data_IF_671175000073
#
_entry.id   IF_671175000073
#
_cell.length_a   1.000
_cell.length_b   1.000
_cell.length_c   1.000
_cell.angle_alpha   90.00
_cell.angle_beta   90.00
_cell.angle_gamma   90.00
#
_symmetry.space_group_name_H-M   'P 1'
#
loop_
_entity.id
_entity.type
_entity.pdbx_description
1 polymer ?
#
# COMPACT_ATOMS: atom_id res chain seq x y z
N UNK A 1 9.59 13.89 -13.94
CA UNK A 1 9.59 12.59 -13.18
C UNK A 1 8.12 11.51 -14.19
N UNK A 2 8.83 10.67 -14.16
CA UNK A 2 7.57 9.86 -14.98
C UNK A 2 6.31 9.07 -14.24
N UNK A 3 5.71 8.54 -14.95
CA UNK A 3 3.71 8.25 -14.48
C UNK A 3 4.10 7.88 -12.98
N UNK A 4 3.14 8.46 -11.96
CA UNK A 4 2.93 8.09 -10.60
C UNK A 4 2.35 6.70 -10.51
N UNK A 5 2.66 5.85 -9.42
CA UNK A 5 1.89 5.21 -9.28
C UNK A 5 1.70 4.56 -7.25
N UNK A 6 -0.17 4.22 -7.28
CA UNK A 6 -0.45 4.05 -6.06
C UNK A 6 -0.29 2.79 -5.57
N UNK A 7 0.47 2.37 -4.60
CA UNK A 7 0.26 1.12 -4.42
C UNK A 7 -0.60 0.64 -2.97
N UNK A 8 -1.35 1.27 -2.76
CA UNK A 8 -2.30 0.99 -1.42
C UNK A 8 -3.08 2.27 -1.27
N UNK A 9 -4.56 1.75 -1.80
CA UNK A 9 -5.47 2.80 -1.60
C UNK A 9 -7.05 1.76 -1.39
N UNK A 10 -8.34 2.06 -1.13
CA UNK A 10 -9.62 1.52 -0.58
C UNK A 10 -10.22 2.16 -1.58
N UNK A 11 -10.31 1.79 -3.04
CA UNK A 11 -11.36 2.10 -3.76
C UNK A 11 -12.20 1.24 -4.49
N UNK A 12 -12.12 -0.16 -3.65
CA UNK A 12 -13.13 -1.04 -4.27
C UNK A 12 -14.30 -0.96 -3.40
N UNK A 13 -15.45 -0.67 -4.26
CA UNK A 13 -16.78 0.11 -3.72
C UNK A 13 -17.69 -0.37 -3.19
N UNK A 14 -17.57 -0.40 -1.86
CA UNK A 14 -18.64 -1.36 -0.35
C UNK A 14 -18.14 -2.36 -0.10
N UNK A 15 -16.88 -2.67 0.04
CA UNK A 15 -15.86 -3.81 1.04
C UNK A 15 -15.48 -3.45 2.05
N UNK A 16 -15.19 -2.35 2.06
CA UNK A 16 -14.54 -2.12 3.75
C UNK A 16 -14.53 -0.10 4.18
N UNK A 17 -14.21 0.18 4.54
CA UNK A 17 -14.40 1.71 5.24
C UNK A 17 -13.72 2.95 3.90
N UNK A 18 -13.47 2.26 2.75
CA UNK A 18 -12.89 3.14 1.71
C UNK A 18 -14.20 3.40 0.83
N UNK A 19 -13.99 3.53 -0.06
CA UNK A 19 -15.28 4.41 -1.30
C UNK A 19 -16.52 3.57 -0.73
N UNK A 20 -17.76 4.37 -0.62
CA UNK A 20 -19.02 4.11 -0.58
C UNK A 20 -19.57 2.92 -1.87
N UNK A 21 -19.67 3.73 -2.50
CA UNK A 21 -19.83 3.36 -4.05
C UNK A 21 -19.34 3.22 -5.03
N UNK A 22 -20.00 2.74 -6.36
CA UNK A 22 -19.33 3.18 -7.75
C UNK A 22 -18.59 4.69 -8.25
N UNK A 23 -19.64 5.09 -7.47
CA UNK A 23 -19.54 6.88 -7.81
C UNK A 23 -18.16 7.68 -7.04
N UNK A 24 -18.33 6.99 -5.79
CA UNK A 24 -17.32 7.79 -4.84
C UNK A 24 -15.83 6.83 -5.16
N UNK A 25 -15.69 5.85 -6.09
CA UNK A 25 -15.05 5.45 -5.97
C UNK A 25 -14.04 5.72 -7.94
N UNK A 26 -14.80 6.33 -8.81
CA UNK A 26 -15.01 6.80 -10.01
C UNK A 26 -14.23 8.46 -9.70
N UNK A 27 -14.75 8.79 -8.68
CA UNK A 27 -14.41 10.88 -8.29
C UNK A 27 -12.94 10.57 -7.67
N UNK A 28 -12.52 8.95 -6.96
CA UNK A 28 -11.20 8.90 -6.30
C UNK A 28 -10.59 9.18 -7.11
N UNK A 29 -10.58 7.92 -7.95
CA UNK A 29 -9.73 7.73 -9.74
C UNK A 29 -9.91 8.81 -10.46
N UNK A 30 -10.46 10.00 -10.78
CA UNK A 30 -10.22 11.10 -10.78
C UNK A 30 -9.38 12.21 -10.28
N UNK A 31 -9.30 12.13 -9.22
CA UNK A 31 -8.50 12.84 -8.30
C UNK A 31 -7.14 12.02 -8.65
N UNK A 32 -6.68 10.75 -8.66
CA UNK A 32 -5.58 10.25 -8.91
C UNK A 32 -5.28 10.60 -10.09
N UNK A 33 -6.04 10.43 -11.54
CA UNK A 33 -5.72 10.98 -12.71
C UNK A 33 -5.20 12.06 -12.86
N UNK A 34 -5.73 13.23 -11.97
CA UNK A 34 -4.92 14.48 -12.19
C UNK A 34 -4.12 14.60 -11.43
N UNK A 35 -3.40 13.72 -10.25
CA UNK A 35 -2.22 14.06 -9.57
C UNK A 35 -1.10 13.39 -10.42
N UNK A 36 -1.53 12.73 -11.83
CA UNK A 36 -0.57 12.68 -12.70
C UNK A 36 0.02 10.94 -12.30
N UNK A 37 -1.37 9.83 -11.74
CA UNK A 37 -0.96 8.48 -10.96
C UNK A 37 -1.84 7.84 -12.33
N UNK A 38 -1.15 6.68 -12.59
CA UNK A 38 -1.42 6.03 -14.13
C UNK A 38 -1.45 4.38 -13.98
N UNK A 39 -1.16 3.90 -12.55
CA UNK A 39 -1.39 3.14 -11.82
C UNK A 39 -1.72 3.01 -10.81
N UNK A 40 -2.44 1.82 -9.87
CA UNK A 40 -3.13 2.01 -8.83
C UNK A 40 -2.73 0.09 -8.36
N UNK A 41 -2.21 0.03 -6.99
CA UNK A 41 -2.92 -1.60 -6.58
C UNK A 41 -4.12 -0.90 -5.55
N UNK A 42 -5.15 -1.36 -5.41
CA UNK A 42 -6.16 -0.93 -4.73
C UNK A 42 -6.40 -2.19 -3.72
N UNK A 43 -6.32 -1.89 -2.54
CA UNK A 43 -6.02 -2.84 -1.29
C UNK A 43 -7.09 -2.81 -0.36
N UNK A 44 -8.46 -3.23 -0.62
CA UNK A 44 -8.96 -3.09 0.70
C UNK A 44 -8.58 -4.14 1.96
N UNK A 45 -9.13 -3.68 2.79
CA UNK A 45 -9.01 -4.09 4.41
C UNK A 45 -9.35 -5.94 4.06
N UNK A 46 -8.66 -6.62 4.81
CA UNK A 46 -9.25 -7.65 5.41
C UNK A 46 -8.70 -8.53 6.74
N UNK A 47 -9.68 -7.78 7.78
CA UNK A 47 -9.25 -7.41 9.81
C UNK A 47 -10.22 -8.30 9.71
N UNK A 48 -10.10 -10.03 10.76
CA UNK A 48 -11.03 -10.34 11.31
C UNK A 48 -11.83 -9.52 12.30
N UNK A 49 -13.74 -9.97 12.35
CA UNK A 49 -14.35 -8.90 12.91
C UNK A 49 -14.87 -7.71 12.62
N UNK A 50 -14.09 -7.35 11.46
CA UNK A 50 -14.26 -5.57 11.19
C UNK A 50 -14.35 -5.27 9.77
N UNK A 51 -13.93 -6.14 8.91
CA UNK A 51 -13.34 -6.19 7.87
C UNK A 51 -13.59 -7.48 7.10
N UNK A 52 -14.56 -8.59 6.58
CA UNK A 52 -14.47 -9.87 6.65
C UNK A 52 -15.04 -10.17 4.82
N UNK A 53 -15.04 -9.00 4.10
CA UNK A 53 -16.03 -9.04 3.13
C UNK A 53 -15.26 -10.40 2.44
N UNK A 54 -16.21 -11.58 1.70
CA UNK A 54 -15.39 -12.90 0.61
C UNK A 54 -14.71 -12.20 -0.34
N UNK A 55 -13.82 -12.85 -0.61
CA UNK A 55 -12.66 -12.62 -1.44
C UNK A 55 -13.82 -12.57 -2.87
N UNK A 56 -14.65 -13.36 -3.31
CA UNK A 56 -15.13 -13.25 -4.28
C UNK A 56 -16.10 -11.90 -4.28
N UNK A 57 -16.90 -11.73 -3.17
CA UNK A 57 -17.38 -9.88 -3.41
C UNK A 57 -16.78 -8.62 -3.62
N UNK A 58 -15.33 -8.78 -3.37
CA UNK A 58 -14.53 -7.68 -3.17
C UNK A 58 -14.26 -7.74 -4.76
N UNK A 59 -13.42 -9.24 -5.90
CA UNK A 59 -13.36 -9.22 -6.79
C UNK A 59 -14.27 -8.79 -7.83
N UNK A 60 -16.16 -9.44 -7.39
CA UNK A 60 -16.78 -9.04 -8.73
C UNK A 60 -16.87 -7.19 -8.24
N UNK A 61 -16.91 -6.73 -6.76
CA UNK A 61 -16.85 -5.21 -7.08
C UNK A 61 -15.78 -4.71 -7.82
N UNK A 62 -14.20 -4.84 -7.65
CA UNK A 62 -13.15 -4.58 -8.40
C UNK A 62 -13.48 -4.43 -10.37
N UNK A 63 -13.58 -5.73 -10.65
CA UNK A 63 -13.88 -5.47 -11.98
C UNK A 63 -15.39 -4.78 -12.57
N UNK A 64 -16.22 -4.58 -11.83
CA UNK A 64 -17.27 -3.47 -11.70
C UNK A 64 -16.33 -1.88 -11.22
N UNK A 65 -15.59 -1.75 -10.87
CA UNK A 65 -14.79 -0.35 -10.93
C UNK A 65 -13.84 -0.27 -12.01
N UNK A 66 -13.03 -1.44 -12.59
CA UNK A 66 -12.02 -1.81 -13.72
C UNK A 66 -12.99 -1.50 -14.55
N UNK A 67 -13.74 -1.64 -15.35
CA UNK A 67 -14.40 -1.76 -16.42
C UNK A 67 -15.24 -0.13 -16.45
N UNK A 68 -15.53 0.17 -15.55
CA UNK A 68 -16.08 1.67 -15.22
C UNK A 68 -14.63 2.45 -15.58
N UNK A 69 -13.43 2.49 -14.74
CA UNK A 69 -12.27 2.97 -15.35
C UNK A 69 -11.44 3.13 -16.61
N UNK A 70 -11.92 1.80 -16.97
CA UNK A 70 -10.93 1.77 -18.12
C UNK A 70 -12.14 2.98 -19.46
N UNK A 71 -13.76 2.89 -19.25
CA UNK A 71 -14.11 3.69 -20.12
C UNK A 71 -14.09 5.65 -19.89
N UNK A 72 -13.30 5.48 -18.37
CA UNK A 72 -13.39 7.36 -18.10
C UNK A 72 -11.64 7.71 -18.32
N UNK A 73 -10.79 6.49 -17.58
CA UNK A 73 -9.40 6.87 -17.83
C UNK A 73 -8.43 5.50 -18.44
N UNK A 74 -9.12 5.74 -19.86
CA UNK A 74 -7.81 4.14 -20.71
C UNK A 74 -6.62 4.52 -20.37
N UNK A 75 -6.05 5.41 -20.08
CA UNK A 75 -4.51 5.07 -20.04
C UNK A 75 -4.53 5.43 -18.52
N UNK A 76 -5.45 4.75 -17.41
CA UNK A 76 -5.07 4.09 -16.29
C UNK A 76 -5.01 3.01 -16.29
N UNK A 77 -4.02 1.73 -15.10
CA UNK A 77 -4.36 0.47 -15.07
C UNK A 77 -4.62 0.29 -13.59
N UNK A 78 -5.64 -0.66 -13.51
CA UNK A 78 -5.57 -1.32 -12.32
C UNK A 78 -5.66 -2.52 -11.48
N UNK A 79 -4.89 -3.46 -10.20
CA UNK A 79 -4.21 -4.08 -10.10
C UNK A 79 -5.26 -4.16 -8.35
N UNK A 80 -5.69 -5.44 -8.42
CA UNK A 80 -6.40 -6.13 -7.33
C UNK A 80 -4.73 -6.13 -5.90
N UNK A 81 -5.06 -5.75 -4.50
CA UNK A 81 -4.54 -6.47 -3.88
C UNK A 81 -5.30 -6.62 -2.94
N UNK A 82 -4.32 -7.00 -1.35
CA UNK A 82 -5.24 -7.03 -0.25
C UNK A 82 -4.59 -6.70 1.05
N UNK A 83 -5.03 -5.63 1.94
CA UNK A 83 -4.31 -4.92 3.20
C UNK A 83 -4.75 -6.26 4.11
N UNK A 84 -3.87 -7.20 4.33
CA UNK A 84 -3.73 -8.20 5.80
C UNK A 84 -3.70 -7.69 7.11
N UNK A 85 -4.85 -7.96 8.08
CA UNK A 85 -3.73 -7.34 9.16
C UNK A 85 -3.55 -8.03 10.27
N UNK A 86 -2.56 -8.14 10.74
CA UNK A 86 -1.33 -9.09 11.49
C UNK A 86 -1.79 -10.13 12.86
N UNK A 87 -3.50 -9.59 12.84
CA UNK A 87 -3.88 -10.50 13.74
C UNK A 87 -4.57 -12.39 13.14
N UNK A 88 -4.72 -11.66 11.70
CA UNK A 88 -5.19 -12.66 11.19
C UNK A 88 -4.18 -14.01 11.40
N UNK A 89 -4.67 -15.40 11.08
CA UNK A 89 -4.25 -16.38 10.63
C UNK A 89 -3.51 -16.44 8.91
N UNK A 90 -2.30 -15.86 9.03
CA UNK A 90 -1.55 -15.20 7.66
C UNK A 90 -0.83 -16.96 7.08
N UNK A 91 -0.54 -17.74 7.41
CA UNK A 91 0.11 -18.65 6.93
C UNK A 91 -1.44 -19.80 6.70
N UNK A 92 -2.46 -19.54 7.22
CA UNK A 92 -3.99 -20.23 6.32
C UNK A 92 -3.74 -19.36 5.35
N UNK A 93 -3.84 -18.05 5.57
CA UNK A 93 -4.57 -17.24 3.99
C UNK A 93 -3.53 -17.54 2.99
N UNK A 94 -1.93 -17.50 3.27
CA UNK A 94 -1.19 -17.58 1.91
C UNK A 94 -1.18 -18.39 1.66
N UNK A 95 -1.20 -19.73 2.17
CA UNK A 95 -1.16 -21.43 1.92
C UNK A 95 -2.54 -21.62 0.97
N UNK A 96 -3.85 -21.47 1.92
CA UNK A 96 -4.63 -21.50 0.96
C UNK A 96 -5.19 -20.38 0.02
N UNK A 97 -4.48 -19.77 -0.35
CA UNK A 97 -4.72 -18.50 -1.44
C UNK A 97 -6.27 -17.62 -1.09
N UNK A 98 -6.34 -17.41 -0.16
CA UNK A 98 -7.70 -16.66 0.38
C UNK A 98 -7.81 -15.38 0.07
N UNK A 99 -6.56 -14.80 0.00
CA UNK A 99 -6.93 -13.64 -1.14
C UNK A 99 -5.99 -12.87 -2.06
N UNK A 100 -5.92 -12.29 -2.23
CA UNK A 100 -4.95 -11.85 -3.59
C UNK A 100 -3.66 -10.89 -2.65
N UNK A 101 -2.37 -10.84 -3.16
CA UNK A 101 -1.39 -10.76 -3.11
C UNK A 101 -1.26 -9.29 -3.67
N UNK A 102 -0.45 -8.49 -3.27
CA UNK A 102 -0.40 -6.90 -4.32
C UNK A 102 -0.24 -7.28 -6.16
N UNK A 103 -1.43 -7.13 -6.83
CA UNK A 103 -1.57 -7.44 -8.06
C UNK A 103 -1.19 -9.24 -8.32
N UNK A 104 -1.18 -9.76 -7.54
CA UNK A 104 -1.14 -11.11 -7.74
C UNK A 104 0.10 -11.57 -7.19
N UNK A 105 1.35 -10.75 -7.44
CA UNK A 105 2.39 -11.13 -6.84
C UNK A 105 2.90 -11.74 -5.71
N UNK A 106 4.20 -11.80 -5.74
CA UNK A 106 4.71 -12.36 -4.43
C UNK A 106 4.27 -11.44 -3.01
N UNK A 107 4.27 -10.28 -3.27
CA UNK A 107 4.25 -8.81 -2.38
C UNK A 107 3.02 -9.24 -1.14
N UNK A 108 3.17 -9.11 -0.11
CA UNK A 108 1.96 -9.33 1.09
C UNK A 108 1.78 -7.65 1.65
N UNK A 109 1.25 -6.84 1.74
CA UNK A 109 1.06 -5.51 2.64
C UNK A 109 0.76 -6.23 4.25
N UNK A 110 0.94 -6.11 4.74
CA UNK A 110 0.37 -6.24 6.04
C UNK A 110 0.50 -4.79 7.14
N UNK A 111 -0.54 -4.53 7.88
CA UNK A 111 -0.73 -4.18 8.50
C UNK A 111 -1.14 -3.93 10.06
N UNK A 112 -0.57 -3.13 11.01
CA UNK A 112 -0.05 -3.20 12.44
C UNK A 112 -0.93 -2.76 12.81
N UNK A 113 -1.42 -2.83 14.38
CA UNK A 113 -2.16 -2.30 15.42
C UNK A 113 -0.44 -1.59 15.70
N UNK A 114 -1.14 0.36 16.19
CA UNK A 114 -0.06 0.80 17.04
C UNK A 114 0.20 0.00 18.74
N UNK A 115 -0.68 -0.91 19.00
CA UNK A 115 -0.25 -1.16 20.03
C UNK A 115 0.34 -2.81 19.76
N UNK A 116 0.90 -2.90 18.73
CA UNK A 116 1.80 -4.32 18.37
C UNK A 116 2.84 -4.12 18.98
N UNK A 117 3.71 -5.12 19.86
CA UNK A 117 5.01 -5.09 20.22
C UNK A 117 5.97 -5.64 18.79
N UNK A 118 7.26 -5.68 18.66
CA UNK A 118 7.99 -5.39 18.05
C UNK A 118 8.37 -6.71 17.81
N UNK A 119 8.06 -7.74 19.06
CA UNK A 119 8.25 -9.44 18.58
C UNK A 119 6.99 -9.96 17.91
N UNK A 120 5.59 -9.40 18.46
CA UNK A 120 5.04 -9.62 17.42
C UNK A 120 4.80 -9.38 15.72
N UNK A 121 5.58 -8.08 15.53
CA UNK A 121 5.66 -7.32 14.01
C UNK A 121 6.51 -8.70 13.28
N UNK A 122 8.21 -8.57 14.40
CA UNK A 122 8.80 -10.00 13.75
C UNK A 122 8.43 -11.29 13.53
N UNK A 123 7.65 -11.83 14.30
CA UNK A 123 6.88 -12.81 14.00
C UNK A 123 6.08 -12.91 12.86
N UNK A 124 5.24 -11.86 12.96
CA UNK A 124 4.14 -11.72 11.52
C UNK A 124 5.15 -11.72 10.25
N UNK A 125 5.91 -10.71 10.28
CA UNK A 125 6.73 -10.93 8.89
C UNK A 125 7.48 -12.11 9.16
N UNK A 126 8.24 -12.87 9.80
CA UNK A 126 8.94 -14.16 9.19
C UNK A 126 7.83 -14.99 8.84
N UNK A 127 6.45 -15.51 8.91
CA UNK A 127 5.46 -16.09 8.63
C UNK A 127 5.20 -15.67 7.23
N UNK A 128 5.20 -14.78 6.96
CA UNK A 128 4.91 -14.61 5.78
C UNK A 128 6.30 -14.58 4.82
N UNK A 129 7.58 -14.29 5.69
CA UNK A 129 8.60 -15.12 4.71
C UNK A 129 8.93 -16.54 4.56
N UNK A 130 8.54 -17.31 5.58
CA UNK A 130 8.13 -18.75 5.40
C UNK A 130 7.39 -19.02 4.36
N UNK A 131 6.10 -18.46 4.13
CA UNK A 131 5.62 -18.91 3.58
C UNK A 131 5.68 -19.05 1.76
N UNK A 132 6.88 -17.93 1.42
CA UNK A 132 7.46 -17.91 0.61
C UNK A 132 7.29 -16.06 0.02
N UNK A 133 6.73 -15.53 0.81
CA UNK A 133 6.19 -14.31 0.30
C UNK A 133 6.98 -13.20 0.51
N UNK A 134 6.99 -11.84 0.28
CA UNK A 134 7.49 -10.65 0.23
C UNK A 134 7.16 -9.81 0.94
N UNK A 135 7.20 -9.72 2.59
CA UNK A 135 6.19 -9.03 3.32
C UNK A 135 6.52 -7.04 2.85
N UNK A 136 5.22 -6.32 2.80
CA UNK A 136 5.23 -4.92 2.72
C UNK A 136 4.34 -4.41 3.61
N UNK A 137 4.97 -3.65 4.64
CA UNK A 137 3.93 -3.67 5.93
C UNK A 137 3.98 -1.70 5.64
N UNK A 138 2.92 -1.66 6.29
CA UNK A 138 2.64 0.08 6.37
C UNK A 138 3.64 0.62 7.21
N UNK A 139 4.79 1.63 7.27
CA UNK A 139 5.46 2.37 7.95
C UNK A 139 5.21 2.79 9.15
N UNK A 140 4.31 4.02 8.62
CA UNK A 140 3.97 5.10 9.25
C UNK A 140 2.62 5.15 9.91
N UNK A 141 2.06 4.45 10.70
CA UNK A 141 1.20 4.15 11.45
C UNK A 141 1.35 3.18 12.41
N UNK A 142 2.52 2.92 12.41
CA UNK A 142 3.15 1.85 14.14
C UNK A 142 4.26 2.77 14.94
N UNK A 143 4.06 2.90 15.72
CA UNK A 143 5.02 2.62 17.20
C UNK A 143 6.19 2.70 17.00
N UNK A 144 7.71 3.54 17.71
CA UNK A 144 8.98 3.05 17.60
C UNK A 144 9.35 1.79 18.02
N UNK A 145 8.59 1.13 18.35
CA UNK A 145 8.66 -1.08 17.74
C UNK A 145 8.80 -0.97 16.67
N UNK A 146 8.09 -0.48 15.58
CA UNK A 146 8.34 -0.92 14.02
C UNK A 146 9.15 -0.61 13.74
N UNK A 147 9.84 0.61 13.91
CA UNK A 147 11.06 1.28 13.86
C UNK A 147 12.16 0.54 14.15
N UNK A 148 12.14 0.14 14.91
CA UNK A 148 13.49 -0.47 15.77
C UNK A 148 13.59 -2.17 15.23
N UNK A 149 12.21 -2.75 14.88
CA UNK A 149 12.23 -4.26 14.32
C UNK A 149 12.85 -4.24 12.31
N UNK A 150 11.87 -3.12 11.96
CA UNK A 150 12.08 -2.63 10.60
C UNK A 150 13.39 -2.34 10.66
N UNK A 151 14.46 -1.36 10.82
CA UNK A 151 16.05 -0.92 10.90
C UNK A 151 16.67 -2.45 10.81
N UNK A 152 16.14 -3.69 12.40
CA UNK A 152 16.95 -4.46 12.32
C UNK A 152 16.81 -5.91 11.25
N UNK A 153 15.70 -5.94 10.65
CA UNK A 153 15.64 -6.89 9.51
C UNK A 153 16.00 -5.99 7.86
N UNK A 154 16.41 -4.79 7.83
CA UNK A 154 16.66 -4.45 6.58
C UNK A 154 18.27 -4.33 7.02
N UNK A 155 18.74 -4.40 7.82
CA UNK A 155 20.24 -4.38 8.14
C UNK A 155 20.90 -6.00 8.31
N UNK A 156 19.98 -6.90 8.41
CA UNK A 156 20.71 -8.25 8.66
C UNK A 156 20.62 -8.84 7.64
N UNK A 157 20.45 -8.46 5.89
CA UNK A 157 21.03 -9.07 4.79
C UNK A 157 20.25 -9.68 3.56
N UNK A 158 19.22 -8.88 3.58
CA UNK A 158 18.62 -9.44 2.19
C UNK A 158 16.82 -9.48 2.25
N UNK A 159 16.44 -8.96 3.37
CA UNK A 159 14.89 -9.11 3.67
C UNK A 159 14.37 -7.67 3.73
N UNK A 160 13.85 -7.26 2.39
CA UNK A 160 12.54 -6.31 2.71
C UNK A 160 13.23 -4.91 2.78
N UNK A 161 13.69 -4.32 1.62
CA UNK A 161 13.94 -3.04 1.11
C UNK A 161 12.35 -2.16 0.29
N UNK A 162 11.57 -3.23 1.39
CA UNK A 162 10.48 -2.75 0.73
C UNK A 162 9.04 -2.38 2.10
N UNK A 163 9.18 -1.55 2.85
CA UNK A 163 8.20 -0.74 3.51
C UNK A 163 7.56 0.45 2.96
N UNK A 164 5.96 0.01 2.61
CA UNK A 164 5.05 1.14 2.10
C UNK A 164 4.93 2.54 3.28
N UNK A 165 5.44 3.20 2.81
CA UNK A 165 4.63 4.78 3.22
C UNK A 165 3.51 5.16 2.98
N UNK A 166 2.78 5.85 3.82
CA UNK A 166 1.54 6.38 3.72
C UNK A 166 1.92 8.10 3.57
N UNK A 167 1.68 8.38 1.91
CA UNK A 167 1.55 9.46 1.54
C UNK A 167 1.24 10.64 2.38
N UNK A 168 -0.05 10.59 3.13
CA UNK A 168 -0.58 12.12 4.38
C UNK A 168 0.56 11.59 5.42
N UNK A 169 1.04 10.70 6.21
CA UNK A 169 2.15 10.63 6.80
C UNK A 169 3.57 11.32 6.48
N UNK A 170 4.13 11.23 5.45
CA UNK A 170 5.36 12.02 4.74
C UNK A 170 4.82 13.38 4.90
N UNK A 171 3.89 13.79 4.19
CA UNK A 171 3.42 15.06 3.91
C UNK A 171 3.03 15.80 5.56
N UNK A 172 2.72 14.87 6.41
CA UNK A 172 2.24 15.65 7.93
C UNK A 172 1.06 15.81 8.13
N UNK A 173 0.06 15.34 7.55
CA UNK A 173 -1.29 15.57 7.69
C UNK A 173 -1.68 15.00 8.86
N UNK A 174 -1.04 13.67 9.51
CA UNK A 174 -1.75 13.04 10.83
C UNK A 174 -0.62 13.81 12.04
N UNK A 175 -0.03 13.26 12.79
CA UNK A 175 1.39 13.94 13.34
C UNK A 175 2.84 14.01 13.45
N UNK A 176 3.04 15.28 13.73
CA UNK A 176 5.11 15.52 13.50
C UNK A 176 5.70 14.11 13.68
N UNK A 177 5.32 13.12 14.54
CA UNK A 177 5.84 11.86 15.00
C UNK A 177 6.29 11.19 13.89
N UNK A 178 4.86 11.02 13.11
CA UNK A 178 4.52 10.10 11.75
C UNK A 178 6.02 10.57 10.99
N UNK A 179 5.68 12.22 10.96
CA UNK A 179 6.48 12.56 9.25
C UNK A 179 8.01 12.57 9.36
N UNK A 180 8.03 12.81 11.46
CA UNK A 180 9.71 12.83 11.69
C UNK A 180 10.28 11.73 10.95
N UNK A 181 9.23 10.31 11.66
CA UNK A 181 9.94 9.00 11.33
C UNK A 181 9.75 8.63 9.32
N UNK A 182 8.99 9.12 8.76
CA UNK A 182 9.00 8.53 7.69
C UNK A 182 9.70 9.75 6.99
N UNK A 183 10.41 11.16 7.29
CA UNK A 183 11.84 11.45 7.00
C UNK A 183 13.10 10.38 6.95
N UNK A 184 13.09 9.97 8.28
CA UNK A 184 13.83 8.75 8.94
C UNK A 184 14.17 7.85 7.88
N UNK A 185 13.53 7.44 7.41
CA UNK A 185 13.12 6.24 6.80
C UNK A 185 13.63 6.57 5.09
N UNK A 186 13.63 7.69 4.93
CA UNK A 186 13.93 8.40 3.48
C UNK A 186 15.39 8.48 3.22
N UNK A 187 15.86 9.25 4.90
CA UNK A 187 17.09 9.84 5.01
C UNK A 187 17.81 7.99 4.82
N UNK A 188 17.34 7.01 5.53
CA UNK A 188 18.18 5.61 5.74
C UNK A 188 17.92 4.63 4.41
N UNK A 189 17.50 5.11 3.68
CA UNK A 189 17.58 4.23 2.68
C UNK A 189 16.02 3.25 2.44
N UNK A 190 15.34 3.30 3.28
CA UNK A 190 14.41 2.48 4.13
C UNK A 190 12.83 2.03 3.38
N UNK A 191 12.26 3.34 2.13
CA UNK A 191 11.14 3.41 2.36
C UNK A 191 10.98 2.74 0.89
N UNK A 192 10.53 2.01 0.67
CA UNK A 192 10.79 1.34 -0.79
C UNK A 192 9.29 1.94 -1.80
N UNK A 193 8.42 2.03 -1.39
CA UNK A 193 7.26 2.03 -1.74
C UNK A 193 6.24 3.38 -0.86
N UNK A 194 5.57 3.95 -2.31
CA UNK A 194 4.52 5.14 -1.61
C UNK A 194 3.12 4.70 -1.99
N UNK A 195 2.47 4.57 -0.77
CA UNK A 195 0.49 5.11 -1.14
C UNK A 195 -0.22 5.95 -0.39
N UNK A 196 -1.22 5.87 -0.87
CA UNK A 196 -2.36 7.28 -0.72
C UNK A 196 -3.21 6.81 0.43
N UNK A 197 -2.83 5.96 0.67
CA UNK A 197 -4.07 5.01 1.88
C UNK A 197 -5.26 5.90 1.48
N UNK A 198 -5.52 6.46 0.63
CA UNK A 198 -7.12 7.03 0.92
C UNK A 198 -8.45 5.71 0.49
N UNK A 199 -9.22 6.62 1.08
CA UNK A 199 -10.47 5.90 1.23
C UNK A 199 -11.93 6.80 0.60
N UNK A 200 -11.84 8.11 0.75
CA UNK A 200 -13.04 8.84 0.18
C UNK A 200 -12.55 10.34 -0.73
N UNK A 201 -13.23 11.20 -0.75
CA UNK A 201 -12.86 12.03 -1.48
C UNK A 201 -13.01 13.64 -0.51
N UNK A 202 -13.19 13.16 0.87
CA UNK A 202 -13.65 14.35 1.82
C UNK A 202 -12.49 14.69 2.91
N UNK A 203 -11.77 13.44 3.57
CA UNK A 203 -10.86 13.40 4.58
C UNK A 203 -9.57 12.74 4.36
N UNK A 204 -9.73 11.03 3.86
CA UNK A 204 -8.42 10.49 3.37
C UNK A 204 -8.60 10.48 1.77
N UNK A 205 -7.90 11.62 1.36
CA UNK A 205 -7.93 11.69 0.24
C UNK A 205 -6.96 11.46 -0.60
N UNK A 206 -6.63 11.33 -2.03
CA UNK A 206 -5.81 11.08 -2.68
C UNK A 206 -4.87 11.92 -2.78
N UNK A 207 -3.78 11.84 -2.46
CA UNK A 207 -2.60 12.57 -2.65
C UNK A 207 -0.79 12.47 -3.19
N UNK A 208 -0.99 11.79 -4.03
CA UNK A 208 0.02 10.18 -4.72
C UNK A 208 1.60 11.81 -5.39
N UNK A 209 0.44 12.96 -5.92
CA UNK A 209 1.31 13.93 -6.53
C UNK A 209 1.53 15.11 -5.72
N UNK A 210 0.88 15.09 -4.58
CA UNK A 210 1.51 16.20 -3.76
C UNK A 210 2.61 15.55 -3.16
N UNK A 211 2.28 14.36 -1.95
CA UNK A 211 3.94 13.25 -2.11
C UNK A 211 5.01 13.28 -2.59
N UNK A 212 5.07 12.71 -3.81
CA UNK A 212 6.07 12.85 -5.21
C UNK A 212 6.89 14.04 -5.36
N UNK A 213 5.82 15.07 -4.88
CA UNK A 213 6.40 16.76 -5.08
C UNK A 213 7.16 16.67 -3.87
N UNK A 214 6.67 16.85 -2.70
CA UNK A 214 7.57 16.95 -1.04
C UNK A 214 8.97 15.84 -1.38
N UNK A 215 8.66 14.98 -1.66
CA UNK A 215 10.21 13.80 -1.67
C UNK A 215 11.26 14.14 -2.83
N UNK A 216 10.40 14.39 -3.87
CA UNK A 216 10.78 15.16 -5.32
C UNK A 216 11.99 16.46 -4.33
N UNK A 217 11.46 17.40 -3.98
CA UNK A 217 11.76 18.06 -3.52
C UNK A 217 12.69 18.16 -1.80
N UNK A 218 12.76 17.07 -1.05
CA UNK A 218 13.19 16.64 -0.03
C UNK A 218 14.68 15.93 -0.22
N UNK A 219 14.21 14.81 -1.47
CA UNK A 219 15.38 13.47 -1.33
C UNK A 219 15.94 13.47 -2.87
N UNK A 220 15.54 14.24 -3.89
CA UNK A 220 16.23 14.64 -5.47
C UNK A 220 14.75 13.66 -6.09
N UNK A 221 14.62 14.21 -7.60
CA UNK A 221 13.80 13.82 -8.19
C UNK A 221 13.87 12.07 -8.64
N UNK A 222 15.25 11.70 -8.59
CA UNK A 222 15.44 10.41 -8.34
C UNK A 222 15.10 9.18 -7.92
N UNK A 223 15.42 9.65 -6.37
CA UNK A 223 14.71 8.97 -5.21
C UNK A 223 13.18 9.00 -5.20
N UNK A 224 12.69 10.12 -5.90
CA UNK A 224 11.31 10.13 -5.80
C UNK A 224 10.63 9.13 -6.84
N UNK A 225 11.33 9.31 -8.44
CA UNK A 225 11.03 8.35 -9.02
C UNK A 225 11.18 6.96 -8.93
N UNK A 226 12.16 6.53 -8.28
CA UNK A 226 12.12 5.20 -7.66
C UNK A 226 11.29 4.53 -6.49
N UNK A 227 10.88 5.46 -5.54
CA UNK A 227 9.36 4.86 -5.06
C UNK A 227 8.71 5.14 -5.49
N UNK A 228 8.17 5.89 -6.42
CA UNK A 228 6.51 6.11 -6.65
C UNK A 228 6.58 5.60 -8.49
N UNK A 229 7.68 5.05 -8.42
CA UNK A 229 7.14 4.51 -10.17
C UNK A 229 8.14 3.21 -9.85
N UNK A 230 10.07 3.14 -9.66
CA UNK A 230 10.51 2.39 -10.38
C UNK A 230 10.55 1.08 -9.50
N UNK A 231 10.53 0.51 -8.29
CA UNK A 231 10.24 -0.19 -7.38
C UNK A 231 8.38 -0.35 -7.26
N UNK A 232 7.54 0.10 -7.49
CA UNK A 232 6.45 -0.39 -7.57
C UNK A 232 6.17 -1.07 -8.75
N UNK A 233 7.07 -1.00 -9.98
CA UNK A 233 6.55 -1.62 -11.30
C UNK A 233 7.28 -2.85 -10.95
N UNK A 234 8.40 -3.46 -9.67
CA UNK A 234 8.89 -4.48 -9.43
C UNK A 234 7.73 -5.63 -8.85
N UNK A 235 7.02 -5.02 -8.52
CA UNK A 235 5.67 -5.73 -8.02
C UNK A 235 4.81 -6.21 -9.23
N UNK A 236 4.72 -5.73 -9.99
CA UNK A 236 4.07 -5.84 -11.51
C UNK A 236 4.92 -6.78 -12.49
N UNK A 237 6.04 -6.83 -12.34
CA UNK A 237 7.28 -7.40 -12.77
C UNK A 237 6.76 -9.15 -12.19
N UNK A 238 7.17 -8.97 -10.55
CA UNK A 238 6.58 -9.94 -10.04
C UNK A 238 5.47 -10.63 -10.33
N UNK A 239 4.59 -10.43 -10.47
CA UNK A 239 3.36 -10.88 -10.84
C UNK A 239 2.83 -11.33 -12.47
N UNK A 240 3.53 -10.79 -13.24
CA UNK A 240 3.84 -11.33 -14.64
C UNK A 240 2.56 -10.31 -15.48
N UNK A 241 2.44 -9.09 -14.62
CA UNK A 241 1.87 -8.36 -15.54
C UNK A 241 2.16 -7.20 -16.83
N UNK A 242 3.66 -7.33 -16.53
CA UNK A 242 4.48 -6.49 -17.23
C UNK A 242 5.54 -7.15 -17.65
#
# INVERSE_FOLDING_TARGET
>A
MKELFDVHCHMVPGVDDGAADLEESLAMLKMQHEDGVRKIIITPHYRRRMFETPAKKVHEQFLKLQEAAKKEYPDMSLYLGCELHSNMDLQDILEKRKYVTMAGSSYVLLEFSEGDSAQHIRERVYNVLSCGYEPSYRACGAHQATVKSVGVFQRSGGYGRKTAGECGSILGKYTWGRKRYCRKLMKEDLLGFVGSDSHNTKTRIPNIGAGAAYVSKKMGEAYAERIFHDNPMEILRDAGEI
#
